data_IF_125920598796
#
_entry.id   IF_125920598796
#
_cell.length_a   1.000
_cell.length_b   1.000
_cell.length_c   1.000
_cell.angle_alpha   90.00
_cell.angle_beta   90.00
_cell.angle_gamma   90.00
#
_symmetry.space_group_name_H-M   'P 1'
#
loop_
_entity.id
_entity.type
_entity.pdbx_description
1 polymer ?
#
# COMPACT_ATOMS: atom_id res chain seq x y z
N UNK A 1 -26.08 -11.20 7.69
CA UNK A 1 -26.17 -10.65 9.13
C UNK A 1 -24.17 -10.19 8.84
N UNK A 2 -23.73 -9.20 8.92
CA UNK A 2 -22.56 -8.58 8.74
C UNK A 2 -22.40 -8.06 10.30
N UNK A 3 -21.66 -8.89 11.00
CA UNK A 3 -21.40 -9.17 12.57
C UNK A 3 -19.97 -8.17 12.71
N UNK A 4 -20.25 -7.04 13.50
CA UNK A 4 -19.61 -5.53 13.44
C UNK A 4 -17.71 -6.26 13.01
N UNK A 5 -17.93 -5.97 11.96
CA UNK A 5 -16.32 -6.28 11.56
C UNK A 5 -15.30 -5.52 12.38
N UNK A 6 -15.31 -3.66 12.82
CA UNK A 6 -14.02 -3.20 13.52
C UNK A 6 -14.10 -3.14 15.17
N UNK A 7 -14.37 -4.71 15.86
CA UNK A 7 -14.25 -4.35 17.33
C UNK A 7 -12.52 -4.08 18.02
N UNK A 8 -11.34 -4.04 16.55
CA UNK A 8 -10.02 -4.37 17.38
C UNK A 8 -9.15 -3.28 16.89
N UNK A 9 -8.13 -3.19 18.14
CA UNK A 9 -7.08 -2.43 18.02
C UNK A 9 -6.57 -2.00 16.65
N UNK A 10 -6.45 -0.57 16.69
CA UNK A 10 -5.27 -0.07 15.53
C UNK A 10 -4.35 -0.26 16.04
N UNK A 11 -3.79 -1.63 15.56
CA UNK A 11 -2.29 -1.92 16.11
C UNK A 11 -1.37 -1.83 14.62
N UNK A 12 -0.56 -1.18 14.47
CA UNK A 12 1.00 -1.63 13.64
C UNK A 12 0.91 -1.26 12.04
N UNK A 13 0.26 -0.12 11.86
CA UNK A 13 1.40 0.37 10.59
C UNK A 13 3.00 1.40 11.20
N UNK A 14 3.94 0.71 11.44
CA UNK A 14 5.06 1.39 12.31
C UNK A 14 5.68 1.68 11.17
N UNK A 15 6.09 3.32 11.04
CA UNK A 15 6.84 3.94 10.46
C UNK A 15 7.29 4.80 11.44
N UNK A 16 8.77 4.18 12.43
CA UNK A 16 9.27 4.79 12.69
C UNK A 16 9.74 6.28 12.96
N UNK A 17 9.96 6.84 11.58
CA UNK A 17 10.10 8.03 11.89
C UNK A 17 9.38 8.88 11.59
N UNK A 18 8.44 8.45 10.96
CA UNK A 18 6.63 8.74 11.08
C UNK A 18 5.87 9.18 12.56
N UNK A 19 6.30 8.07 13.15
CA UNK A 19 5.30 7.57 14.32
C UNK A 19 6.59 8.64 15.47
N UNK A 20 7.99 9.28 15.31
CA UNK A 20 8.46 9.99 16.32
C UNK A 20 7.72 11.39 15.87
N UNK A 21 7.80 11.69 14.38
CA UNK A 21 7.53 13.09 14.35
C UNK A 21 6.28 13.66 14.93
N UNK A 22 5.04 12.46 14.61
CA UNK A 22 3.58 12.64 15.28
C UNK A 22 3.79 12.02 16.53
N UNK A 23 4.26 11.72 17.34
CA UNK A 23 4.37 11.34 18.51
C UNK A 23 3.45 12.29 19.71
N UNK A 24 3.72 13.63 19.64
CA UNK A 24 2.48 14.30 20.48
C UNK A 24 1.37 14.37 20.40
N UNK A 25 1.08 14.62 18.88
CA UNK A 25 -0.10 14.37 17.81
C UNK A 25 -1.01 13.50 17.97
N UNK A 26 -0.25 11.98 18.68
CA UNK A 26 -0.62 10.50 18.36
C UNK A 26 -1.07 10.44 19.56
N UNK A 27 -0.21 10.84 20.77
CA UNK A 27 -0.86 11.01 21.81
C UNK A 27 -2.23 11.13 22.46
N UNK A 28 -2.58 12.29 21.79
CA UNK A 28 -4.10 13.04 21.59
C UNK A 28 -4.96 12.60 21.41
N UNK A 29 -4.67 11.71 20.53
CA UNK A 29 -6.06 11.08 19.38
C UNK A 29 -6.39 9.24 20.47
N UNK A 30 -7.55 9.23 20.18
CA UNK A 30 -8.35 7.86 21.42
C UNK A 30 -7.73 6.62 20.66
N UNK A 31 -7.62 6.36 19.65
CA UNK A 31 -6.85 5.19 19.03
C UNK A 31 -5.68 5.17 18.82
N UNK A 32 -5.00 6.29 17.82
CA UNK A 32 -3.34 6.38 17.56
C UNK A 32 -2.42 6.16 18.95
N UNK A 33 -3.09 6.57 20.41
CA UNK A 33 -2.00 6.73 21.48
C UNK A 33 -1.67 5.62 21.99
N UNK A 34 -2.31 4.02 21.35
CA UNK A 34 -1.79 2.74 21.81
C UNK A 34 -0.35 2.90 20.93
N UNK A 35 -0.10 3.38 20.07
CA UNK A 35 1.38 3.41 19.02
C UNK A 35 2.25 3.50 20.14
N UNK A 36 3.51 2.73 19.83
CA UNK A 36 4.21 1.96 21.06
C UNK A 36 5.08 3.23 21.49
N UNK A 37 5.80 4.12 20.14
CA UNK A 37 6.12 5.45 20.45
C UNK A 37 5.06 6.47 21.12
N UNK A 38 3.84 6.68 21.19
CA UNK A 38 2.95 7.27 21.83
C UNK A 38 2.77 7.12 23.33
N UNK A 39 2.51 6.01 22.99
CA UNK A 39 2.46 5.32 24.10
C UNK A 39 3.46 4.90 25.09
N UNK A 40 4.32 5.48 24.65
CA UNK A 40 5.61 5.16 25.50
C UNK A 40 6.36 3.94 26.06
N UNK A 41 5.91 2.92 25.11
CA UNK A 41 6.03 1.22 25.34
C UNK A 41 7.50 1.52 24.79
N UNK A 42 8.29 2.03 23.66
CA UNK A 42 9.90 2.32 22.84
C UNK A 42 10.08 4.21 23.43
N UNK A 43 11.48 3.63 23.74
CA UNK A 43 12.09 5.00 24.03
C UNK A 43 12.28 5.58 22.58
N UNK A 44 12.34 7.04 22.69
CA UNK A 44 12.57 7.76 21.54
C UNK A 44 13.83 7.45 21.09
N UNK A 45 15.02 7.27 21.58
CA UNK A 45 16.35 7.23 21.63
C UNK A 45 16.47 5.80 20.78
N UNK A 46 15.92 4.51 21.25
CA UNK A 46 15.69 3.18 20.87
C UNK A 46 15.20 3.57 19.26
N UNK A 47 13.92 4.47 19.02
CA UNK A 47 13.61 4.53 17.61
C UNK A 47 15.18 4.97 16.48
N UNK A 48 15.32 6.50 16.93
CA UNK A 48 16.42 7.35 16.46
C UNK A 48 17.38 5.43 15.87
N UNK A 49 17.97 4.85 17.34
CA UNK A 49 19.07 4.08 16.93
C UNK A 49 18.85 2.62 16.24
N UNK A 50 17.75 2.56 16.09
CA UNK A 50 16.90 1.36 15.24
C UNK A 50 17.09 2.13 13.59
N UNK A 51 16.34 3.09 13.53
CA UNK A 51 16.33 4.19 12.18
C UNK A 51 17.78 3.85 12.03
N UNK A 52 18.49 5.02 12.62
CA UNK A 52 19.82 5.10 12.15
C UNK A 52 20.63 3.42 11.31
N UNK A 53 20.61 2.29 12.35
CA UNK A 53 21.28 1.47 12.09
C UNK A 53 20.51 0.58 10.94
N UNK A 54 19.39 0.70 10.89
CA UNK A 54 18.62 -0.32 9.50
C UNK A 54 19.14 0.95 8.41
N UNK A 55 18.62 2.30 8.42
CA UNK A 55 19.10 3.06 7.20
C UNK A 55 20.55 2.18 6.55
N UNK A 56 21.41 2.46 7.50
CA UNK A 56 23.07 2.18 7.55
C UNK A 56 23.02 0.78 7.31
N UNK A 57 22.97 -0.19 7.88
CA UNK A 57 22.50 -1.68 7.15
C UNK A 57 21.96 -1.52 5.59
N UNK A 58 21.01 -0.67 5.02
CA UNK A 58 19.95 -0.89 3.26
C UNK A 58 20.82 -0.08 3.00
N UNK A 59 21.66 0.99 2.93
CA UNK A 59 22.97 2.12 2.00
C UNK A 59 24.06 1.10 1.98
N UNK A 60 24.87 0.06 3.00
CA UNK A 60 25.83 -0.69 2.68
C UNK A 60 25.52 -1.67 1.81
N UNK A 61 24.26 -2.33 2.13
CA UNK A 61 24.06 -3.29 1.58
C UNK A 61 23.71 -2.94 -0.14
N UNK A 62 22.92 -1.96 -0.14
CA UNK A 62 22.84 -0.91 -1.76
C UNK A 62 23.98 -0.96 -2.31
N UNK A 63 25.23 -0.28 -1.17
CA UNK A 63 26.04 -0.36 -2.13
C UNK A 63 26.70 -1.51 -2.76
N UNK A 64 27.05 -2.64 -2.68
CA UNK A 64 27.25 -3.55 -2.76
C UNK A 64 26.50 -4.45 -4.10
N UNK A 65 25.74 -4.05 -4.06
CA UNK A 65 24.92 -4.46 -5.60
C UNK A 65 25.08 -3.64 -6.32
N UNK A 66 24.99 -2.20 -6.50
CA UNK A 66 25.16 -1.29 -7.61
C UNK A 66 24.74 0.11 -7.37
N UNK A 67 25.77 1.02 -8.25
CA UNK A 67 25.52 2.46 -7.83
C UNK A 67 24.22 3.03 -7.80
N UNK A 68 23.28 2.42 -8.99
CA UNK A 68 21.88 2.48 -9.19
C UNK A 68 21.04 2.23 -8.38
N UNK A 69 20.62 1.02 -7.50
CA UNK A 69 20.53 0.12 -6.30
C UNK A 69 20.39 1.64 -4.97
N UNK A 70 21.75 2.06 -5.01
CA UNK A 70 21.78 3.20 -3.93
C UNK A 70 21.62 3.86 -3.75
N UNK A 71 21.60 4.74 -5.61
CA UNK A 71 20.58 6.04 -5.91
C UNK A 71 19.46 5.91 -5.72
N UNK A 72 18.98 5.13 -5.32
CA UNK A 72 17.13 4.77 -5.44
C UNK A 72 16.64 4.42 -3.77
N UNK A 73 17.73 4.20 -3.09
CA UNK A 73 17.33 4.16 -1.82
C UNK A 73 17.97 5.53 -0.98
N UNK A 74 18.50 6.26 -1.68
CA UNK A 74 18.85 7.59 -0.88
C UNK A 74 17.26 8.34 -1.38
N UNK A 75 17.39 8.25 -2.64
CA UNK A 75 16.15 9.24 -2.83
C UNK A 75 14.93 8.77 -2.26
N UNK A 76 14.65 7.22 -1.82
CA UNK A 76 13.49 6.87 -1.15
C UNK A 76 13.46 7.32 0.58
N UNK A 77 14.91 7.29 1.07
CA UNK A 77 14.70 7.86 2.33
C UNK A 77 14.96 8.95 2.47
N UNK A 78 15.42 10.34 1.51
CA UNK A 78 14.95 11.74 1.43
C UNK A 78 13.29 11.63 0.68
N UNK A 79 13.05 10.92 0.51
CA UNK A 79 11.12 10.90 -0.06
C UNK A 79 10.98 11.12 1.47
N UNK A 80 11.08 9.83 2.12
CA UNK A 80 10.44 9.19 3.57
C UNK A 80 10.74 10.44 4.43
N UNK A 81 11.73 11.62 4.36
CA UNK A 81 12.11 12.61 5.43
C UNK A 81 10.91 13.49 4.67
N UNK A 82 10.83 14.15 3.57
CA UNK A 82 10.41 15.15 3.09
C UNK A 82 8.93 14.75 3.39
N UNK A 83 8.67 13.93 3.13
CA UNK A 83 6.87 13.14 3.23
C UNK A 83 6.93 13.82 4.85
N UNK A 84 7.37 13.22 5.67
CA UNK A 84 7.27 13.24 7.18
C UNK A 84 7.31 14.38 7.67
N UNK A 85 7.97 15.17 7.45
CA UNK A 85 8.24 16.96 7.56
C UNK A 85 7.11 17.94 6.85
N UNK A 86 6.58 17.83 5.73
CA UNK A 86 6.16 18.63 4.57
C UNK A 86 4.79 18.23 4.30
N UNK A 87 5.48 17.24 3.12
CA UNK A 87 4.64 17.23 1.67
C UNK A 87 3.29 16.07 2.35
N UNK A 88 3.17 15.58 3.61
CA UNK A 88 2.36 14.64 4.29
C UNK A 88 0.90 15.75 4.35
N UNK A 89 0.68 17.24 4.13
CA UNK A 89 0.11 18.20 4.40
C UNK A 89 -0.37 18.33 2.63
N UNK A 90 -0.03 18.27 1.79
CA UNK A 90 -0.18 18.64 0.34
C UNK A 90 -1.50 17.59 0.33
N UNK A 91 -2.47 17.89 -0.27
CA UNK A 91 -4.00 17.27 -0.85
C UNK A 91 -3.59 16.41 -2.36
N UNK A 92 -3.51 15.34 -2.59
CA UNK A 92 -3.23 14.05 -3.67
C UNK A 92 -1.84 13.82 -3.21
N UNK A 93 -0.85 15.35 -3.08
CA UNK A 93 0.49 14.75 -3.16
C UNK A 93 0.80 13.94 -2.09
N UNK A 94 0.02 13.51 -1.37
CA UNK A 94 0.85 12.87 0.08
C UNK A 94 0.37 11.28 -0.51
N UNK A 95 -0.34 10.97 -1.65
CA UNK A 95 -1.16 9.78 -1.59
C UNK A 95 -0.08 9.05 -2.77
N UNK A 96 -0.32 10.20 -3.78
CA UNK A 96 1.17 10.54 -4.98
C UNK A 96 2.50 9.78 -4.19
N UNK A 97 2.99 10.32 -3.09
CA UNK A 97 4.41 10.01 -2.33
C UNK A 97 4.12 8.70 -1.85
N UNK A 98 3.24 8.12 -1.50
CA UNK A 98 3.19 6.86 -0.95
C UNK A 98 3.15 5.78 -1.85
N UNK A 99 2.82 6.01 -2.87
CA UNK A 99 2.85 5.41 -4.21
C UNK A 99 4.43 5.13 -4.91
N UNK A 100 4.50 6.67 -5.42
CA UNK A 100 6.59 6.68 -5.44
C UNK A 100 7.26 6.02 -4.76
N UNK A 101 6.76 5.93 -3.12
CA UNK A 101 7.58 5.07 -2.22
C UNK A 101 7.60 3.60 -2.30
N UNK A 102 6.28 3.26 -2.85
CA UNK A 102 6.53 2.05 -3.20
C UNK A 102 7.09 1.46 -4.44
N UNK A 103 6.81 2.29 -5.49
CA UNK A 103 7.82 1.66 -6.81
C UNK A 103 9.26 2.27 -6.57
N UNK A 104 9.89 2.91 -5.54
CA UNK A 104 11.04 3.35 -5.30
C UNK A 104 11.93 2.00 -4.99
N UNK A 105 10.86 1.13 -4.14
CA UNK A 105 11.08 0.36 -3.28
C UNK A 105 11.15 -1.29 -4.29
N UNK A 106 10.30 -1.42 -4.65
CA UNK A 106 10.38 -2.38 -6.38
C UNK A 106 11.60 -2.22 -7.57
N UNK A 107 12.06 -0.77 -7.51
CA UNK A 107 12.93 -0.76 -8.43
C UNK A 107 14.44 -1.02 -7.50
N UNK A 108 14.15 -0.70 -6.95
CA UNK A 108 15.38 -1.13 -6.04
C UNK A 108 15.57 -2.57 -5.30
N UNK A 109 14.77 -3.22 -5.64
CA UNK A 109 14.59 -4.90 -5.48
C UNK A 109 14.61 -5.50 -6.42
N UNK A 110 14.04 -5.12 -7.65
CA UNK A 110 14.13 -5.60 -9.42
C UNK A 110 15.79 -5.34 -9.47
N UNK A 111 16.62 -4.46 -9.56
CA UNK A 111 18.23 -4.20 -9.70
C UNK A 111 18.67 -4.90 -8.85
N UNK A 112 18.20 -5.46 -7.19
CA UNK A 112 18.92 -6.27 -6.49
C UNK A 112 18.83 -8.05 -7.20
N UNK A 113 18.24 -8.18 -7.81
CA UNK A 113 18.19 -9.29 -8.67
C UNK A 113 18.16 -9.84 -9.87
N UNK A 114 18.37 -8.58 -10.31
CA UNK A 114 19.14 -8.21 -11.94
C UNK A 114 17.64 -8.43 -12.91
N UNK A 115 16.48 -8.77 -12.72
CA UNK A 115 14.93 -8.90 -13.52
C UNK A 115 14.52 -7.31 -13.93
N UNK A 116 14.69 -7.57 -15.02
CA UNK A 116 13.70 -6.12 -15.51
C UNK A 116 12.31 -5.92 -15.26
N UNK A 117 11.78 -5.35 -14.27
CA UNK A 117 10.33 -5.42 -14.69
C UNK A 117 9.46 -5.12 -15.41
N UNK A 118 8.47 -5.46 -15.74
CA UNK A 118 7.85 -5.32 -16.54
C UNK A 118 6.75 -4.05 -16.47
N UNK A 119 7.05 -2.95 -17.31
CA UNK A 119 6.41 -1.52 -17.66
C UNK A 119 4.96 -1.72 -17.04
N UNK A 120 4.24 -2.76 -17.78
CA UNK A 120 2.70 -2.93 -17.37
C UNK A 120 2.63 -3.01 -15.74
N UNK A 121 3.24 -4.31 -15.56
CA UNK A 121 3.57 -4.70 -13.64
C UNK A 121 3.78 -3.18 -12.75
N UNK A 122 4.48 -2.19 -13.38
CA UNK A 122 5.16 -1.45 -12.76
C UNK A 122 3.81 0.09 -12.53
N UNK A 123 3.17 -0.41 -13.47
CA UNK A 123 2.17 0.70 -13.44
C UNK A 123 0.93 0.49 -12.84
N UNK A 124 0.77 -1.01 -12.84
CA UNK A 124 -0.36 -1.84 -12.33
C UNK A 124 -0.41 -1.75 -10.74
N UNK A 125 0.85 -1.88 -10.28
CA UNK A 125 1.49 -1.69 -8.85
C UNK A 125 1.12 0.14 -8.59
N UNK A 126 1.69 0.72 -9.11
CA UNK A 126 1.12 2.21 -8.86
C UNK A 126 -0.08 2.12 -9.14
N UNK A 127 -0.41 2.05 -9.56
CA UNK A 127 -2.32 2.40 -9.98
C UNK A 127 -3.03 1.30 -8.71
N UNK A 128 -2.72 0.52 -7.84
CA UNK A 128 -2.61 -0.45 -7.13
C UNK A 128 -2.19 0.21 -5.65
N UNK A 129 -0.96 1.25 -5.25
CA UNK A 129 -1.19 1.37 -4.40
C UNK A 129 -1.68 2.93 -3.96
N UNK A 130 -1.70 3.35 -5.40
CA UNK A 130 -2.80 4.72 -5.47
C UNK A 130 -4.52 4.71 -4.66
N UNK A 131 -4.84 3.33 -5.10
CA UNK A 131 -6.42 3.16 -4.47
C UNK A 131 -6.33 2.78 -3.71
N UNK A 132 -5.32 1.79 -3.33
CA UNK A 132 -5.31 1.62 -1.12
C UNK A 132 -5.16 2.79 -0.76
N UNK A 133 -4.38 3.48 -1.10
CA UNK A 133 -4.07 5.08 -0.55
C UNK A 133 -4.99 5.93 -0.05
N UNK A 134 -5.86 5.90 -1.54
CA UNK A 134 -6.95 6.77 -1.33
C UNK A 134 -8.30 6.44 -0.36
N UNK A 135 -8.56 5.15 -0.74
CA UNK A 135 -8.93 3.63 0.48
C UNK A 135 -8.59 4.32 1.70
N UNK A 136 -7.56 4.48 1.98
CA UNK A 136 -7.01 5.18 3.63
C UNK A 136 -7.51 6.38 4.09
N UNK A 137 -7.46 7.41 2.87
CA UNK A 137 -7.55 8.87 2.88
C UNK A 137 -9.33 8.99 3.37
N UNK A 138 -10.07 8.07 2.97
CA UNK A 138 -11.53 7.51 3.18
C UNK A 138 -11.98 7.36 4.27
N UNK A 139 -11.32 6.29 4.65
CA UNK A 139 -11.29 5.51 6.07
C UNK A 139 -11.29 6.63 7.07
N UNK A 140 -9.70 7.46 7.17
CA UNK A 140 -9.67 8.73 8.17
C UNK A 140 -10.66 9.53 7.77
N UNK A 141 -11.22 9.90 6.91
CA UNK A 141 -12.35 11.19 6.53
C UNK A 141 -13.09 10.82 7.32
N UNK A 142 -13.57 9.71 7.58
CA UNK A 142 -14.85 8.62 8.28
C UNK A 142 -14.46 9.19 9.61
N UNK A 143 -13.55 8.38 9.78
CA UNK A 143 -13.22 8.65 11.23
C UNK A 143 -13.13 9.67 11.70
N UNK A 144 -12.82 10.98 11.28
CA UNK A 144 -12.82 12.22 11.74
C UNK A 144 -14.36 12.94 11.73
N UNK A 145 -15.35 13.00 10.72
CA UNK A 145 -16.81 12.97 11.01
C UNK A 145 -17.88 12.83 12.04
N UNK A 146 -17.28 11.11 12.67
CA UNK A 146 -17.99 10.86 13.59
C UNK A 146 -17.14 11.04 15.10
N UNK A 147 -15.98 11.97 14.89
CA UNK A 147 -14.87 12.65 16.51
C UNK A 147 -14.59 13.40 16.08
N UNK A 148 -15.13 14.47 16.93
CA UNK A 148 -14.71 16.14 17.00
C UNK A 148 -13.30 16.48 17.32
N UNK A 149 -12.87 15.50 17.38
CA UNK A 149 -11.23 15.47 18.20
C UNK A 149 -9.87 15.20 17.22
N UNK A 150 -9.18 16.38 16.89
CA UNK A 150 -7.94 16.51 15.99
C UNK A 150 -8.10 16.55 14.69
N UNK A 151 -8.48 17.61 13.90
CA UNK A 151 -7.87 18.17 13.04
C UNK A 151 -6.34 18.29 12.11
N UNK A 152 -6.73 17.44 11.11
CA UNK A 152 -5.78 17.13 10.09
C UNK A 152 -6.20 18.27 9.16
N UNK A 153 -5.64 19.36 8.99
CA UNK A 153 -6.03 20.36 8.23
C UNK A 153 -6.54 19.68 6.69
N UNK A 154 -5.08 19.18 5.96
CA UNK A 154 -5.48 18.54 4.71
C UNK A 154 -6.74 17.44 4.30
N UNK A 155 -7.27 17.42 5.58
CA UNK A 155 -8.74 16.61 5.21
C UNK A 155 -9.84 17.16 5.32
N UNK A 156 -9.82 18.71 5.91
CA UNK A 156 -11.16 19.40 5.29
C UNK A 156 -11.09 19.43 3.61
N UNK A 157 -10.53 19.64 2.92
CA UNK A 157 -10.55 19.64 1.47
C UNK A 157 -10.75 18.51 0.63
N UNK A 158 -10.78 17.29 1.32
CA UNK A 158 -11.50 16.30 0.53
C UNK A 158 -12.63 16.01 1.01
N UNK A 159 -13.81 15.90 -0.38
CA UNK A 159 -15.25 15.17 -0.25
C UNK A 159 -15.10 14.13 -0.26
N UNK A 160 -15.81 13.31 0.52
CA UNK A 160 -15.99 11.69 -0.22
C UNK A 160 -16.76 11.40 -1.13
N UNK A 161 -16.78 11.99 -1.85
CA UNK A 161 -17.31 11.90 -3.16
C UNK A 161 -15.99 12.46 -3.81
N UNK A 162 -15.07 12.79 -3.68
CA UNK A 162 -13.99 13.27 -4.91
C UNK A 162 -12.73 12.24 -4.58
N UNK A 163 -12.72 11.30 -3.27
CA UNK A 163 -12.25 10.55 -3.16
C UNK A 163 -12.81 8.90 -3.15
N UNK A 164 -13.84 8.83 -3.76
CA UNK A 164 -14.63 7.80 -4.75
C UNK A 164 -14.29 7.83 -6.11
N UNK A 165 -14.50 8.93 -6.68
CA UNK A 165 -13.75 8.98 -8.13
C UNK A 165 -12.57 9.03 -8.52
N UNK A 166 -11.52 8.85 -7.35
CA UNK A 166 -10.29 8.77 -7.17
C UNK A 166 -10.17 7.18 -7.03
N UNK A 167 -10.66 6.60 -6.38
CA UNK A 167 -10.58 5.14 -6.42
C UNK A 167 -11.22 4.82 -7.46
N UNK A 168 -12.00 5.09 -8.26
CA UNK A 168 -12.94 4.65 -9.33
C UNK A 168 -12.00 4.64 -10.53
N UNK A 169 -11.32 5.68 -10.72
CA UNK A 169 -10.15 6.02 -11.64
C UNK A 169 -8.82 5.20 -11.34
N UNK A 170 -8.68 5.25 -10.21
CA UNK A 170 -7.58 4.02 -9.79
C UNK A 170 -7.82 2.48 -9.89
N UNK A 171 -8.88 2.41 -9.12
CA UNK A 171 -9.68 1.05 -9.60
C UNK A 171 -9.40 0.46 -11.11
N UNK A 172 -10.01 1.23 -12.13
CA UNK A 172 -10.18 0.78 -13.50
C UNK A 172 -8.77 0.85 -13.97
N UNK A 173 -7.93 1.79 -13.55
CA UNK A 173 -6.37 1.73 -13.72
C UNK A 173 -5.76 0.47 -13.35
N UNK A 174 -6.01 0.18 -12.16
CA UNK A 174 -5.44 -1.67 -11.62
C UNK A 174 -5.88 -2.54 -12.69
N UNK A 175 -7.18 -2.52 -13.07
CA UNK A 175 -7.78 -3.62 -13.70
C UNK A 175 -7.44 -3.99 -15.25
N UNK A 176 -7.12 -2.13 -16.29
CA UNK A 176 -6.60 -2.24 -17.43
C UNK A 176 -5.51 -2.15 -17.54
N UNK A 177 -4.59 -2.30 -16.31
CA UNK A 177 -2.95 -2.21 -16.64
C UNK A 177 -2.79 -3.24 -16.00
N UNK A 178 -3.03 -4.48 -15.43
CA UNK A 178 -3.22 -5.42 -15.36
C UNK A 178 -3.05 -6.34 -16.44
N UNK A 179 -4.36 -6.30 -16.95
CA UNK A 179 -5.22 -7.02 -18.18
C UNK A 179 -4.11 -6.84 -19.34
N UNK A 180 -3.57 -5.25 -19.51
CA UNK A 180 -2.38 -4.90 -20.25
C UNK A 180 -1.06 -5.99 -20.15
N UNK A 181 -0.70 -5.99 -18.66
CA UNK A 181 0.52 -6.68 -18.29
C UNK A 181 0.21 -8.32 -18.70
N UNK A 182 -1.24 -9.32 -18.89
CA UNK A 182 -1.64 -10.70 -18.76
C UNK A 182 -1.09 -10.95 -20.47
N UNK A 183 -1.96 -9.85 -21.45
CA UNK A 183 -1.57 -10.05 -22.54
C UNK A 183 -0.47 -9.30 -23.74
N UNK A 184 0.39 -8.87 -22.70
CA UNK A 184 2.25 -8.18 -23.19
C UNK A 184 3.02 -9.63 -24.16
N UNK A 185 3.33 -9.06 -25.00
CA UNK A 185 4.50 -9.97 -25.32
C UNK A 185 5.43 -10.57 -25.04
N UNK A 186 5.85 -9.51 -24.07
CA UNK A 186 6.89 -9.82 -23.59
C UNK A 186 6.79 -10.64 -22.22
N UNK A 187 5.69 -10.16 -21.67
CA UNK A 187 5.30 -11.04 -20.47
C UNK A 187 4.98 -12.72 -20.97
N UNK A 188 4.49 -12.80 -21.93
CA UNK A 188 3.64 -13.91 -22.79
C UNK A 188 5.25 -14.65 -23.09
N UNK A 189 6.18 -14.09 -23.96
CA UNK A 189 7.36 -14.71 -24.12
C UNK A 189 8.14 -14.95 -22.87
N UNK A 190 8.38 -14.16 -21.82
CA UNK A 190 9.09 -14.43 -20.55
C UNK A 190 8.55 -15.55 -19.60
N UNK A 191 7.02 -15.64 -19.52
CA UNK A 191 6.51 -17.29 -18.65
C UNK A 191 6.27 -18.09 -19.82
N UNK A 192 6.48 -18.07 -21.16
CA UNK A 192 5.73 -19.06 -22.28
C UNK A 192 4.14 -19.63 -22.18
N UNK A 193 3.37 -18.86 -21.66
CA UNK A 193 2.25 -18.62 -21.32
C UNK A 193 1.51 -17.44 -21.69
N UNK A 194 0.02 -17.58 -22.47
CA UNK A 194 -0.95 -16.53 -22.87
C UNK A 194 -1.77 -16.83 -21.89
N UNK A 195 -2.55 -17.82 -20.78
CA UNK A 195 -2.96 -18.28 -20.03
C UNK A 195 -3.37 -17.36 -18.74
N UNK A 196 -2.35 -16.39 -18.67
CA UNK A 196 -2.63 -15.68 -17.71
C UNK A 196 -3.51 -14.57 -17.67
N UNK A 197 -4.35 -14.49 -18.61
CA UNK A 197 -5.51 -13.69 -18.56
C UNK A 197 -6.90 -14.36 -18.32
N UNK A 198 -7.08 -15.46 -18.32
CA UNK A 198 -7.74 -16.03 -17.21
C UNK A 198 -8.12 -15.90 -15.63
N UNK A 199 -7.32 -14.96 -15.41
CA UNK A 199 -7.06 -14.52 -14.03
C UNK A 199 -7.29 -12.99 -13.78
N UNK A 200 -7.72 -12.63 -15.18
CA UNK A 200 -8.33 -11.13 -14.79
C UNK A 200 -9.46 -11.14 -14.21
N UNK A 201 -10.09 -12.19 -14.59
CA UNK A 201 -12.01 -12.45 -13.78
C UNK A 201 -11.89 -11.83 -12.30
N UNK A 202 -11.05 -12.77 -11.93
CA UNK A 202 -10.81 -13.10 -10.71
C UNK A 202 -10.33 -11.69 -9.97
N UNK A 203 -9.60 -10.86 -11.07
CA UNK A 203 -8.82 -9.35 -10.20
C UNK A 203 -10.05 -8.45 -10.56
N UNK A 204 -10.94 -8.82 -11.02
CA UNK A 204 -12.09 -7.48 -11.63
C UNK A 204 -12.82 -7.77 -10.33
N UNK A 205 -13.07 -8.80 -9.85
CA UNK A 205 -14.44 -9.84 -8.93
C UNK A 205 -13.35 -8.63 -7.49
N UNK A 206 -12.85 -8.57 -7.01
CA UNK A 206 -11.44 -8.22 -5.78
C UNK A 206 -11.71 -6.81 -6.18
N UNK A 207 -11.50 -5.92 -6.79
CA UNK A 207 -11.51 -4.64 -6.82
C UNK A 207 -12.97 -4.21 -6.39
N UNK A 208 -13.47 -4.66 -7.60
CA UNK A 208 -15.18 -4.38 -6.91
C UNK A 208 -15.62 -4.68 -5.41
N UNK A 209 -15.64 -6.14 -5.25
CA UNK A 209 -16.06 -6.72 -3.96
C UNK A 209 -15.25 -5.41 -3.04
N UNK A 210 -13.98 -4.90 -3.41
CA UNK A 210 -13.37 -3.91 -2.28
C UNK A 210 -14.00 -2.82 -2.64
N UNK A 211 -14.66 -2.12 -3.72
CA UNK A 211 -15.34 -1.07 -3.96
C UNK A 211 -16.46 -1.13 -3.15
N UNK A 212 -17.21 -1.85 -3.10
CA UNK A 212 -18.62 -2.75 -2.49
C UNK A 212 -18.10 -2.31 -0.74
N UNK A 213 -17.07 -2.58 -0.36
CA UNK A 213 -17.29 -3.36 1.39
C UNK A 213 -16.71 -1.57 1.87
N UNK A 214 -15.68 -1.28 0.71
CA UNK A 214 -15.57 0.52 1.67
C UNK A 214 -16.96 1.57 1.15
N UNK A 215 -17.94 1.62 0.63
CA UNK A 215 -18.50 2.48 0.29
C UNK A 215 -19.77 1.91 0.94
N UNK A 216 -19.90 0.54 1.52
CA UNK A 216 -20.83 0.25 2.87
C UNK A 216 -20.44 0.21 4.21
N UNK A 217 -19.04 0.17 3.89
CA UNK A 217 -18.27 0.24 5.73
C UNK A 217 -19.13 1.38 6.13
N UNK A 218 -19.75 1.21 7.29
CA UNK A 218 -20.06 2.62 8.35
C UNK A 218 -19.15 2.94 9.42
N UNK A 219 -17.94 2.35 9.21
CA UNK A 219 -16.69 2.78 10.75
C UNK A 219 -15.36 2.94 9.28
N UNK A 220 -14.28 3.59 10.09
CA UNK A 220 -13.48 4.20 9.24
C UNK A 220 -12.56 3.00 9.32
N UNK A 221 -12.66 2.36 9.08
CA UNK A 221 -11.97 0.94 9.30
C UNK A 221 -10.81 0.58 8.37
N UNK A 222 -9.65 0.57 8.84
CA UNK A 222 -8.14 0.53 7.41
C UNK A 222 -8.45 -0.52 6.19
N UNK A 223 -8.79 -0.03 4.96
CA UNK A 223 -8.69 -0.80 3.87
C UNK A 223 -7.92 -1.71 4.07
N UNK A 224 -6.47 -2.10 4.20
CA UNK A 224 -5.81 -3.44 4.26
C UNK A 224 -6.51 -4.74 5.25
N UNK A 225 -6.95 -3.86 5.92
CA UNK A 225 -7.62 -4.69 7.51
C UNK A 225 -9.21 -5.10 6.53
N UNK A 226 -10.00 -4.69 5.94
CA UNK A 226 -11.01 -5.01 5.68
C UNK A 226 -10.61 -6.19 4.56
N UNK A 227 -10.02 -5.97 3.71
CA UNK A 227 -9.24 -7.11 3.00
C UNK A 227 -8.79 -8.44 3.52
N UNK A 228 -8.50 -8.23 4.55
CA UNK A 228 -7.70 -9.40 5.46
C UNK A 228 -9.12 -10.04 6.40
N UNK A 229 -10.16 -9.21 5.97
CA UNK A 229 -11.24 -9.76 6.98
C UNK A 229 -12.65 -10.48 6.06
N UNK A 230 -12.70 -9.89 4.83
CA UNK A 230 -13.95 -10.37 3.78
C UNK A 230 -13.51 -11.51 3.64
N UNK A 231 -13.89 -12.71 3.84
CA UNK A 231 -13.85 -13.82 3.03
C UNK A 231 -14.13 -13.65 1.75
N UNK A 232 -15.02 -13.02 1.47
CA UNK A 232 -14.60 -13.63 -0.45
C UNK A 232 -13.70 -12.49 -0.71
N UNK A 233 -12.73 -12.01 -0.60
CA UNK A 233 -11.32 -11.14 -1.10
C UNK A 233 -10.56 -11.77 -0.22
N UNK A 234 -9.91 -12.58 0.74
CA UNK A 234 -9.29 -13.88 1.07
C UNK A 234 -9.13 -14.57 0.13
N UNK A 235 -10.76 -15.28 -0.14
CA UNK A 235 -10.93 -16.72 -0.99
C UNK A 235 -10.23 -16.37 -3.01
N UNK A 236 -10.91 -15.03 -2.87
CA UNK A 236 -10.26 -14.77 -4.09
C UNK A 236 -8.90 -13.71 -4.23
N UNK A 237 -8.22 -13.58 -3.46
CA UNK A 237 -6.62 -13.65 -3.59
C UNK A 237 -5.99 -14.73 -3.82
N UNK A 238 -6.64 -16.09 -2.73
CA UNK A 238 -5.81 -17.12 -2.42
C UNK A 238 -6.36 -18.06 -3.97
N UNK A 239 -7.57 -18.08 -4.48
CA UNK A 239 -7.53 -18.46 -5.49
C UNK A 239 -6.49 -17.59 -6.94
N UNK A 240 -6.82 -16.66 -7.36
CA UNK A 240 -5.90 -15.53 -7.60
C UNK A 240 -4.56 -16.39 -8.07
N UNK A 241 -3.63 -16.19 -6.69
CA UNK A 241 -2.51 -16.99 -6.46
C UNK A 241 -2.04 -18.40 -6.55
N UNK A 242 -2.99 -18.96 -6.37
CA UNK A 242 -3.02 -20.71 -6.96
C UNK A 242 -3.05 -20.54 -8.41
N UNK A 243 -4.33 -19.82 -9.22
CA UNK A 243 -4.59 -19.63 -10.67
C UNK A 243 -3.12 -19.16 -11.51
N UNK A 244 -2.08 -17.99 -10.64
CA UNK A 244 -0.90 -17.59 -10.75
C UNK A 244 0.19 -18.75 -11.12
N UNK A 245 0.28 -19.39 -10.11
CA UNK A 245 1.46 -20.80 -9.36
C UNK A 245 1.34 -21.75 -10.84
N UNK A 246 -0.30 -22.23 -10.87
CA UNK A 246 -0.58 -23.41 -11.71
C UNK A 246 -0.32 -23.09 -13.02
N UNK A 247 -0.25 -21.71 -13.53
CA UNK A 247 -0.11 -21.00 -15.00
C UNK A 247 1.12 -21.07 -15.43
N UNK A 248 1.92 -20.37 -14.55
CA UNK A 248 3.33 -20.38 -14.50
C UNK A 248 4.26 -21.32 -14.33
N UNK A 249 3.72 -22.26 -13.70
CA UNK A 249 4.63 -23.84 -13.39
C UNK A 249 3.54 -24.81 -13.48
N UNK A 250 2.95 -25.23 -14.27
CA UNK A 250 2.37 -26.51 -14.99
C UNK A 250 3.03 -27.80 -14.36
N UNK A 251 4.32 -27.94 -14.31
CA UNK A 251 5.18 -28.98 -13.80
C UNK A 251 4.61 -29.54 -12.18
N UNK A 252 4.27 -28.34 -11.64
CA UNK A 252 3.99 -28.39 -10.16
C UNK A 252 2.95 -29.33 -9.64
N UNK A 253 2.21 -29.52 -10.88
CA UNK A 253 0.36 -30.11 -10.65
C UNK A 253 0.98 -31.18 -11.37
N UNK A 254 1.67 -32.02 -12.35
CA UNK A 254 1.63 -32.82 -12.91
C UNK A 254 3.02 -33.84 -12.19
N UNK A 255 1.65 -34.20 -11.42
CA UNK A 255 2.86 -35.62 -11.04
C UNK A 255 1.35 -36.41 -10.25
#
# INVERSE_FOLDING_TARGET
MLKNPCRYNYRRDFRILNDWFDRHKDRLHPKKRNRPLAAGLVSPWLAIVLTTVLCFAGLTMGYFISLSALLLLILYFVQNIAYSKYLKNVVILDVFLLASGFMLRILAGTLGVGIEPSHWLLLCGLMLTLFIGFGKRKAELKELADRASSHRAVLESYSESLLEQMMGITAGGVIITYSLYTVNFATVKLHGTDALIYTVPLVIYGVFRFLYIIKNSSEGCDPTKLILKDWHLVTVCILWLLSVIFILEPSLFQS
#
